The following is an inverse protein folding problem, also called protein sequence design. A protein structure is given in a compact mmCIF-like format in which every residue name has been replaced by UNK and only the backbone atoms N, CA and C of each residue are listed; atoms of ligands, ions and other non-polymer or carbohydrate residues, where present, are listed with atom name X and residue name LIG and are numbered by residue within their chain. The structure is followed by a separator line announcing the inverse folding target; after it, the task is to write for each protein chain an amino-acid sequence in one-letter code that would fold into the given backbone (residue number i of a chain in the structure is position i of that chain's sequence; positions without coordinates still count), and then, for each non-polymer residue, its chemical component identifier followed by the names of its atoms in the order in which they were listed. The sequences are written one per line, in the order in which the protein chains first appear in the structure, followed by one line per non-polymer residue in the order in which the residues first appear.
data_IF_167730964834
#
_entry.id   IF_167730964834
#
_cell.length_a   1.000
_cell.length_b   1.000
_cell.length_c   1.000
_cell.angle_alpha   90.00
_cell.angle_beta   90.00
_cell.angle_gamma   90.00
#
_symmetry.space_group_name_H-M   'P 1'
#
loop_
_entity.id
_entity.type
_entity.pdbx_description
1 polymer ?
#
# COMPACT_ATOMS: atom_id res chain seq x y z
N UNK A 1 -14.42 9.56 3.11
CA UNK A 1 -15.72 8.13 4.19
C UNK A 1 -14.74 7.18 3.82
N UNK A 2 -15.42 6.41 4.75
CA UNK A 2 -14.39 4.90 4.59
C UNK A 2 -13.73 4.50 3.41
N UNK A 3 -14.78 3.79 2.16
CA UNK A 3 -14.71 4.15 0.97
C UNK A 3 -14.01 4.43 -0.31
N UNK A 4 -13.81 5.87 0.12
CA UNK A 4 -12.46 6.52 -0.07
C UNK A 4 -11.89 6.53 0.20
N UNK A 5 -10.77 6.43 1.35
CA UNK A 5 -9.71 5.91 2.17
C UNK A 5 -9.73 4.37 1.68
N UNK A 6 -10.02 3.86 1.11
CA UNK A 6 -10.06 2.26 0.82
C UNK A 6 -9.59 2.40 -0.82
N UNK A 7 -10.26 2.92 -1.31
CA UNK A 7 -9.96 3.67 -3.00
C UNK A 7 -8.45 3.70 -2.80
N UNK A 8 -7.90 5.02 -1.96
CA UNK A 8 -6.52 5.70 -2.00
C UNK A 8 -5.54 4.31 -1.61
N UNK A 9 -6.01 3.54 -0.77
CA UNK A 9 -5.33 2.25 -0.07
C UNK A 9 -5.14 1.31 -1.57
N UNK A 10 -6.31 1.00 -2.27
CA UNK A 10 -5.88 -0.18 -2.99
C UNK A 10 -4.91 0.80 -4.58
N UNK A 11 -5.13 2.03 -4.42
CA UNK A 11 -4.11 2.78 -5.54
C UNK A 11 -2.69 2.99 -4.63
N UNK A 12 -2.96 3.13 -3.77
CA UNK A 12 -1.09 2.81 -3.50
C UNK A 12 -0.94 1.50 -3.27
N UNK A 13 -1.55 0.21 -3.31
CA UNK A 13 -1.19 -1.26 -3.77
C UNK A 13 -1.18 -1.26 -5.08
N UNK A 14 -1.71 -0.81 -6.07
CA UNK A 14 -1.24 -0.54 -7.18
C UNK A 14 0.09 0.13 -7.88
N UNK A 15 0.11 1.08 -7.20
CA UNK A 15 1.33 2.26 -7.03
C UNK A 15 2.79 1.10 -6.62
N UNK A 16 2.83 0.66 -5.42
CA UNK A 16 3.97 -0.43 -4.95
C UNK A 16 3.89 -1.43 -6.15
N UNK A 17 3.26 -2.18 -6.64
CA UNK A 17 2.98 -3.48 -7.83
C UNK A 17 3.66 -2.54 -8.79
N UNK A 18 3.58 -1.33 -9.11
CA UNK A 18 3.93 -0.56 -11.02
C UNK A 18 5.37 -0.23 -10.47
N UNK A 19 5.94 0.27 -9.44
CA UNK A 19 7.19 -0.03 -8.52
C UNK A 19 8.18 -1.19 -8.32
N UNK A 20 7.46 -1.87 -8.17
CA UNK A 20 8.21 -3.53 -8.37
C UNK A 20 8.03 -4.13 -9.60
N UNK A 21 7.62 -3.43 -10.83
CA UNK A 21 7.35 -3.91 -11.79
C UNK A 21 8.17 -2.91 -12.73
N UNK A 22 9.08 -1.84 -12.49
CA UNK A 22 9.74 -0.80 -12.73
C UNK A 22 9.82 0.17 -13.18
N UNK A 23 8.42 0.96 -12.73
CA UNK A 23 7.99 2.05 -12.15
C UNK A 23 9.15 2.73 -11.07
N UNK A 24 9.59 4.12 -11.51
CA UNK A 24 10.23 5.02 -10.46
C UNK A 24 9.48 5.18 -9.09
N UNK A 25 9.89 4.62 -7.98
CA UNK A 25 8.92 5.14 -6.69
C UNK A 25 8.66 6.72 -6.30
N UNK A 26 9.31 7.69 -6.85
CA UNK A 26 9.02 8.98 -7.26
C UNK A 26 7.83 9.14 -8.14
N UNK A 27 7.69 8.77 -9.11
CA UNK A 27 6.56 8.43 -10.18
C UNK A 27 5.35 7.96 -9.77
N UNK A 28 5.55 6.75 -8.94
CA UNK A 28 4.42 5.74 -8.25
C UNK A 28 4.31 5.83 -6.85
N UNK A 29 4.65 5.17 -6.43
CA UNK A 29 4.18 5.37 -4.64
C UNK A 29 4.20 6.84 -3.99
N UNK A 30 5.07 7.85 -4.14
CA UNK A 30 5.31 8.80 -3.88
C UNK A 30 4.58 10.09 -4.74
N UNK A 31 3.83 9.34 -5.68
CA UNK A 31 2.95 10.55 -6.39
C UNK A 31 1.73 10.63 -5.37
N UNK A 32 1.78 9.92 -4.63
CA UNK A 32 0.56 10.22 -3.52
C UNK A 32 0.83 11.39 -2.77
N UNK A 33 0.33 12.59 -2.32
CA UNK A 33 0.69 13.63 -1.76
C UNK A 33 0.10 13.06 0.16
N UNK A 34 -0.44 12.02 0.20
CA UNK A 34 -0.16 11.22 1.45
C UNK A 34 1.18 10.87 2.18
N UNK A 35 1.81 10.28 1.25
CA UNK A 35 3.08 9.60 1.20
C UNK A 35 3.98 10.56 1.40
N UNK A 36 3.62 11.62 1.23
CA UNK A 36 4.94 12.83 1.22
C UNK A 36 4.82 13.99 2.51
N UNK A 37 3.79 13.79 2.85
CA UNK A 37 3.67 14.39 4.43
C UNK A 37 2.54 13.67 5.10
N UNK A 38 2.23 12.37 5.98
CA UNK A 38 1.92 11.45 6.38
C UNK A 38 1.21 12.15 7.84
N UNK A 39 2.05 12.87 8.57
CA UNK A 39 2.26 13.94 9.91
C UNK A 39 0.70 14.71 9.70
N UNK A 40 0.18 15.07 8.48
CA UNK A 40 -0.90 15.34 7.94
C UNK A 40 -2.26 14.91 7.64
N UNK A 41 -2.28 13.80 8.06
CA UNK A 41 -3.22 12.90 8.03
C UNK A 41 -3.13 11.85 9.22
N UNK A 42 -2.35 12.46 10.37
CA UNK A 42 -2.56 11.97 11.43
C UNK A 42 -3.48 11.49 12.16
N UNK A 43 -4.75 11.82 11.78
CA UNK A 43 -6.25 11.91 12.66
C UNK A 43 -7.02 10.93 11.58
N UNK A 44 -6.19 10.25 10.61
CA UNK A 44 -7.26 9.27 9.84
C UNK A 44 -6.08 7.97 10.44
N UNK A 45 -6.31 6.88 10.96
CA UNK A 45 -6.17 6.11 11.96
C UNK A 45 -5.37 4.77 10.32
N UNK A 46 -6.32 4.54 9.89
CA UNK A 46 -6.42 3.95 8.95
C UNK A 46 -5.12 4.02 7.69
N UNK A 47 -5.28 5.37 7.22
CA UNK A 47 -5.09 5.62 6.12
C UNK A 47 -3.51 6.05 6.86
N UNK A 48 -3.30 7.10 7.66
CA UNK A 48 -1.93 7.09 8.68
C UNK A 48 -1.08 5.83 9.24
N UNK A 49 -1.89 4.80 9.31
CA UNK A 49 -0.86 3.58 10.18
C UNK A 49 -0.77 2.64 8.42
N UNK A 50 -1.40 3.06 7.37
CA UNK A 50 -0.79 2.11 6.28
C UNK A 50 0.04 3.63 5.54
N UNK A 51 0.32 4.24 5.01
CA UNK A 51 0.81 5.03 4.70
C UNK A 51 2.38 5.29 5.18
N UNK A 52 2.73 5.16 6.40
CA UNK A 52 3.93 4.93 7.46
C UNK A 52 4.84 3.83 7.05
N UNK A 53 3.70 2.59 6.96
CA UNK A 53 3.95 0.99 6.84
C UNK A 53 4.18 0.55 5.69
N UNK A 54 3.55 1.36 4.24
CA UNK A 54 4.50 1.32 2.90
C UNK A 54 5.55 2.25 3.05
N UNK A 55 5.50 3.06 3.62
CA UNK A 55 7.25 4.18 3.53
C UNK A 55 8.22 2.81 4.04
N UNK A 56 8.12 2.48 5.24
CA UNK A 56 8.93 1.49 5.89
C UNK A 56 9.22 0.25 5.01
N UNK A 57 8.09 0.01 4.21
CA UNK A 57 8.22 -1.40 3.31
C UNK A 57 8.73 -1.08 2.00
N UNK A 58 9.01 0.02 1.56
CA UNK A 58 9.78 0.63 0.87
C UNK A 58 11.23 0.58 0.89
N UNK A 59 11.66 1.02 2.27
CA UNK A 59 12.72 1.46 2.80
C UNK A 59 13.16 -0.34 2.70
N UNK A 60 12.39 -1.37 3.53
CA UNK A 60 12.92 -2.73 3.63
C UNK A 60 13.10 -3.26 1.79
N UNK A 61 12.60 -3.20 1.22
CA UNK A 61 12.21 -3.47 -0.01
C UNK A 61 13.51 -3.56 -0.59
N UNK A 62 13.70 -1.74 -0.96
CA UNK A 62 14.95 -0.86 -1.50
C UNK A 62 16.47 -1.51 -0.83
N UNK A 63 16.38 -2.13 0.72
CA UNK A 63 17.89 -2.53 1.31
C UNK A 63 17.72 -4.25 0.77
N UNK A 64 16.68 -4.57 0.69
CA UNK A 64 16.96 -6.30 0.54
C UNK A 64 17.58 -5.92 -1.18
N UNK A 65 16.94 -5.60 -1.93
CA UNK A 65 17.16 -5.47 -3.71
C UNK A 65 18.86 -4.78 -3.69
N UNK A 66 19.28 -3.98 -2.96
CA UNK A 66 20.61 -3.66 -3.14
C UNK A 66 21.32 -4.57 -2.55
N UNK A 67 21.09 -5.66 -1.36
CA UNK A 67 21.61 -6.90 -1.30
C UNK A 67 22.21 -7.83 -1.85
N UNK A 68 21.19 -7.60 -2.93
CA UNK A 68 20.96 -8.69 -4.12
C UNK A 68 21.82 -8.51 -4.97
N UNK A 69 22.80 -7.94 -5.04
CA UNK A 69 23.27 -7.95 -6.24
C UNK A 69 22.65 -7.62 -7.77
N UNK A 70 21.83 -6.79 -7.16
CA UNK A 70 20.79 -6.59 -8.57
C UNK A 70 21.50 -4.98 -9.81
N UNK A 71 21.25 -5.34 -10.75
CA UNK A 71 21.54 -4.24 -11.59
C UNK A 71 20.30 -2.71 -11.43
N UNK A 72 20.97 -1.98 -11.35
CA UNK A 72 19.68 -0.86 -11.65
C UNK A 72 19.30 -0.49 -12.70
N UNK A 73 18.22 0.35 -12.87
CA UNK A 73 17.42 0.04 -13.93
C UNK A 73 17.15 -1.01 -15.16
N UNK A 74 18.01 -2.06 -14.90
CA UNK A 74 18.07 -3.07 -15.83
C UNK A 74 16.77 -4.30 -14.33
N UNK A 75 17.30 -4.88 -13.28
CA UNK A 75 16.52 -5.53 -12.89
C UNK A 75 15.68 -4.50 -11.83
N UNK A 76 15.99 -3.69 -11.43
CA UNK A 76 15.28 -2.90 -10.41
C UNK A 76 15.08 -1.14 -10.24
N UNK A 77 14.27 -0.29 -10.15
CA UNK A 77 14.36 1.38 -10.34
C UNK A 77 14.66 1.38 -8.80
N UNK A 78 15.40 1.25 -8.12
CA UNK A 78 16.18 1.17 -6.90
C UNK A 78 16.37 2.56 -6.36
N UNK A 79 16.36 3.75 -7.31
CA UNK A 79 16.78 4.80 -7.15
C UNK A 79 15.55 5.72 -6.04
N UNK A 80 15.84 6.29 -5.23
CA UNK A 80 15.28 7.11 -4.10
C UNK A 80 14.65 8.66 -4.63
N UNK A 81 15.90 9.13 -5.35
CA UNK A 81 15.50 10.56 -5.76
C UNK A 81 15.43 11.19 -4.21
N UNK A 82 16.51 11.30 -3.23
CA UNK A 82 16.05 12.08 -2.14
C UNK A 82 15.06 11.87 -1.04
N UNK A 83 14.04 10.71 -1.75
CA UNK A 83 12.75 10.29 -1.40
C UNK A 83 12.94 9.68 0.32
N UNK A 84 12.40 10.31 1.02
CA UNK A 84 12.50 9.41 2.92
C UNK A 84 12.27 7.83 3.04
N UNK A 85 13.24 7.20 2.02
CA UNK A 85 13.41 5.97 2.52
C UNK A 85 14.68 5.49 3.27
N UNK A 86 15.88 6.32 2.70
CA UNK A 86 17.17 6.11 3.73
C UNK A 86 17.98 5.70 2.69
N UNK A 87 19.31 5.70 2.69
CA UNK A 87 20.21 5.66 2.23
C UNK A 87 21.72 4.66 2.37
N UNK A 88 21.28 3.43 2.24
CA UNK A 88 22.15 2.46 2.85
C UNK A 88 22.34 0.89 2.33
N UNK A 89 23.21 -0.07 2.64
CA UNK A 89 22.76 -1.17 2.62
C UNK A 89 22.61 -2.25 3.22
N UNK A 90 22.15 -1.28 4.73
CA UNK A 90 21.45 -1.96 5.74
C UNK A 90 20.90 -0.77 6.65
N UNK A 91 19.56 -1.67 7.58
CA UNK A 91 18.50 -0.52 8.41
C UNK A 91 19.65 0.52 9.19
N UNK A 92 19.50 1.86 9.42
CA UNK A 92 19.95 2.28 10.61
C UNK A 92 18.56 1.79 11.99
N UNK A 93 19.06 2.27 12.90
CA UNK A 93 18.66 2.41 14.20
C UNK A 93 17.16 3.03 14.45
N UNK A 94 17.22 3.98 13.97
CA UNK A 94 15.71 5.03 13.45
C UNK A 94 14.80 4.13 12.42
N UNK A 95 15.49 3.93 11.42
CA UNK A 95 14.52 2.99 10.50
C UNK A 95 13.83 1.47 11.06
N UNK A 96 15.04 0.96 11.78
CA UNK A 96 14.03 -0.25 12.81
C UNK A 96 13.69 0.56 13.95
N UNK A 97 13.70 1.49 14.51
CA UNK A 97 12.74 1.90 15.27
C UNK A 97 11.12 2.27 14.83
N UNK A 98 11.36 2.90 13.48
CA UNK A 98 9.98 3.24 12.60
C UNK A 98 9.59 1.86 12.32
N UNK A 99 10.42 0.75 12.15
CA UNK A 99 9.44 -0.41 12.20
C UNK A 99 8.25 -0.79 13.22
N UNK A 100 8.71 -0.53 14.05
CA UNK A 100 7.95 -0.79 15.57
C UNK A 100 7.24 -0.27 15.68
N UNK A 101 7.44 1.19 15.77
CA UNK A 101 6.09 2.43 15.44
C UNK A 101 5.20 1.60 14.27
N UNK A 102 5.67 1.83 12.97
CA UNK A 102 4.46 1.09 12.08
C UNK A 102 3.43 -0.07 12.52
N UNK A 103 4.58 -1.27 13.00
CA UNK A 103 3.36 -2.18 13.69
C UNK A 103 2.27 -1.71 14.76
N UNK A 104 2.84 -0.91 15.74
CA UNK A 104 2.04 -0.53 16.75
C UNK A 104 0.94 0.23 15.93
N UNK A 105 1.52 1.27 14.68
CA UNK A 105 0.12 1.88 14.24
C UNK A 105 -1.25 0.86 13.43
N UNK A 106 -0.66 -0.15 12.75
CA UNK A 106 -1.39 -1.36 11.83
C UNK A 106 -2.05 -1.43 13.19
N UNK A 107 -1.76 -2.18 14.25
CA UNK A 107 -2.80 -2.37 15.07
C UNK A 107 -4.07 -2.09 15.69
N UNK A 108 -2.92 -0.52 15.85
CA UNK A 108 -4.57 0.15 16.06
C UNK A 108 -5.22 0.54 15.10
N UNK A 109 -4.97 0.66 13.79
CA UNK A 109 -6.00 0.77 12.76
C UNK A 109 -6.39 -0.11 12.41
N UNK A 110 -6.03 -1.62 12.50
CA UNK A 110 -7.28 -2.67 12.81
C UNK A 110 -7.99 -2.86 13.91
N UNK A 111 -7.73 -2.60 15.07
CA UNK A 111 -8.91 -2.21 16.19
C UNK A 111 -10.15 -1.20 15.63
N UNK A 112 -9.76 -0.30 15.10
CA UNK A 112 -10.25 1.00 15.16
C UNK A 112 -11.57 0.67 13.73
N UNK A 113 -11.05 -0.41 12.86
CA UNK A 113 -11.74 -1.11 11.64
C UNK A 113 -12.73 -1.88 12.37
N UNK A 114 -12.48 -2.78 13.29
CA UNK A 114 -13.52 -3.50 14.23
C UNK A 114 -14.02 -2.74 14.40
N UNK A 115 -13.77 -1.66 15.57
CA UNK A 115 -14.82 -1.07 16.22
C UNK A 115 -15.94 -0.12 15.24
N UNK A 116 -15.24 0.57 14.04
CA UNK A 116 -16.10 1.29 12.85
C UNK A 116 -16.93 0.32 12.31
N UNK A 117 -16.51 -0.94 11.82
CA UNK A 117 -17.68 -2.08 11.51
C UNK A 117 -18.79 -2.35 12.39
N UNK A 118 -18.23 -2.11 14.01
CA UNK A 118 -19.45 -2.80 14.55
C UNK A 118 -20.58 -1.30 15.19
N UNK A 119 -19.76 0.22 14.53
CA UNK A 119 -20.54 0.79 15.21
C UNK A 119 -21.50 1.55 13.88
N UNK A 120 -20.80 1.11 12.76
CA UNK A 120 -21.79 1.21 11.56
C UNK A 120 -22.12 -0.19 10.55
N UNK A 121 -22.79 -0.61 10.99
CA UNK A 121 -23.44 -2.40 9.93
C UNK A 121 -23.30 -2.26 8.76
N UNK A 122 -24.04 -0.80 8.31
CA UNK A 122 -23.86 -0.44 6.66
C UNK A 122 -22.65 -0.31 6.20
N UNK A 123 -21.73 -0.11 6.80
CA UNK A 123 -20.15 0.30 6.41
C UNK A 123 -19.45 -0.96 6.87
N UNK A 124 -20.06 -2.25 7.06
CA UNK A 124 -19.45 -3.03 8.11
C UNK A 124 -18.21 -3.61 6.79
N UNK A 125 -18.52 -4.06 6.13
CA UNK A 125 -18.11 -4.88 4.68
C UNK A 125 -16.93 -3.83 4.14
N UNK A 126 -16.88 -2.16 4.07
CA UNK A 126 -15.61 -1.56 3.66
C UNK A 126 -14.70 -1.58 5.06
N UNK A 127 -15.46 -1.64 6.03
CA UNK A 127 -14.49 -1.87 7.01
C UNK A 127 -13.62 -3.22 7.28
N UNK A 128 -14.04 -4.04 7.20
CA UNK A 128 -13.72 -5.65 6.83
C UNK A 128 -12.34 -5.48 5.96
N UNK A 129 -12.77 -4.95 4.33
CA UNK A 129 -12.36 -4.55 3.27
C UNK A 129 -10.65 -4.04 3.89
N UNK A 130 -11.30 -2.77 4.43
CA UNK A 130 -9.81 -1.98 5.06
C UNK A 130 -9.22 -2.62 5.74
N UNK A 131 -9.55 -3.74 6.75
CA UNK A 131 -8.77 -4.37 7.30
C UNK A 131 -7.86 -5.04 7.09
N UNK A 132 -8.47 -6.06 5.80
CA UNK A 132 -7.57 -7.20 5.21
C UNK A 132 -6.93 -6.02 4.48
N UNK A 133 -6.54 -5.35 3.88
CA UNK A 133 -5.63 -4.51 3.39
C UNK A 133 -4.22 -4.08 4.45
N UNK A 134 -4.49 -3.67 5.28
CA UNK A 134 -4.33 -3.60 6.24
C UNK A 134 -3.76 -4.49 7.52
N UNK A 135 -3.57 -5.73 7.23
CA UNK A 135 -3.21 -7.25 7.51
C UNK A 135 -2.16 -7.19 6.54
N UNK A 136 -2.82 -7.22 5.39
CA UNK A 136 -1.57 -7.82 4.22
C UNK A 136 -0.56 -6.92 4.32
N UNK A 137 -0.48 -5.67 4.41
CA UNK A 137 0.46 -4.77 5.06
C UNK A 137 1.33 -5.05 6.19
N UNK A 138 0.57 -5.72 7.01
CA UNK A 138 1.15 -5.99 8.09
C UNK A 138 2.19 -7.15 7.98
N UNK A 139 1.52 -8.42 7.13
CA UNK A 139 2.43 -9.10 7.20
C UNK A 139 3.46 -9.57 6.23
N UNK A 140 3.28 -8.68 5.46
CA UNK A 140 4.57 -8.38 4.08
C UNK A 140 5.45 -7.43 4.97
N UNK A 141 5.19 -6.66 5.50
CA UNK A 141 6.31 -5.90 6.50
C UNK A 141 6.87 -6.85 7.57
N UNK A 142 6.38 -7.94 8.26
CA UNK A 142 6.72 -8.89 8.59
C UNK A 142 7.73 -9.62 8.27
N UNK A 143 7.19 -9.76 7.18
CA UNK A 143 8.12 -11.20 6.29
C UNK A 143 9.33 -10.26 6.06
N UNK A 144 9.65 -8.81 5.20
CA UNK A 144 10.73 -8.33 5.13
C UNK A 144 11.69 -8.37 5.93
N UNK A 145 10.83 -7.59 7.30
CA UNK A 145 12.13 -7.07 7.91
C UNK A 145 12.21 -8.70 9.43
N UNK A 146 11.34 -9.52 8.67
CA UNK A 146 12.28 -11.20 9.64
C UNK A 146 13.43 -11.72 7.99
N UNK A 147 13.31 -11.82 6.95
CA UNK A 147 14.34 -11.36 6.18
C UNK A 147 15.82 -10.36 6.52
N UNK A 148 15.81 -9.51 6.90
CA UNK A 148 16.56 -8.39 7.31
C UNK A 148 16.65 -8.34 8.27
N UNK A 149 17.02 -9.08 9.23
CA UNK A 149 17.36 -9.11 10.62
C UNK A 149 18.52 -9.77 10.48
N UNK A 150 19.31 -8.51 11.01
CA UNK A 150 21.43 -8.02 11.00
C UNK A 150 21.90 -9.31 11.48
N UNK A 151 21.37 -10.37 12.33
CA UNK A 151 22.40 -11.14 12.63
C UNK A 151 22.04 -13.01 12.60
N UNK A 152 20.74 -12.78 11.62
CA UNK A 152 20.22 -14.35 11.15
C UNK A 152 18.75 -14.05 10.74
N UNK A 153 19.04 -13.86 9.25
CA UNK A 153 17.39 -14.05 8.38
C UNK A 153 16.83 -15.58 9.13
N UNK A 154 15.04 -14.74 9.66
CA UNK A 154 14.33 -15.93 10.00
C UNK A 154 13.52 -16.35 8.73
N UNK A 155 14.06 -17.06 8.05
CA UNK A 155 13.52 -17.56 6.97
C UNK A 155 11.71 -18.34 7.00
N UNK A 156 12.09 -19.31 7.86
CA UNK A 156 10.77 -19.82 8.45
C UNK A 156 9.90 -18.70 8.96
N UNK A 157 9.82 -17.79 9.33
CA UNK A 157 9.20 -16.79 10.31
C UNK A 157 9.08 -15.81 8.71
N UNK A 158 9.66 -15.74 8.02
CA UNK A 158 9.26 -14.61 6.86
C UNK A 158 8.24 -15.46 5.94
N UNK A 159 8.78 -16.48 6.01
CA UNK A 159 8.03 -17.40 4.89
C UNK A 159 6.39 -17.47 5.20
N UNK A 160 6.08 -17.90 6.42
CA UNK A 160 4.69 -17.93 7.30
C UNK A 160 4.30 -16.58 7.10
N UNK A 161 5.00 -15.06 6.79
CA UNK A 161 4.38 -14.30 7.03
C UNK A 161 4.19 -13.71 5.59
N UNK A 162 4.89 -14.31 4.50
CA UNK A 162 4.54 -13.87 3.08
C UNK A 162 3.19 -15.23 2.74
N UNK A 163 3.39 -16.02 3.14
CA UNK A 163 1.92 -16.98 2.59
C UNK A 163 1.02 -16.45 3.20
N UNK A 164 0.98 -16.11 4.62
CA UNK A 164 -0.18 -14.83 5.09
C UNK A 164 -0.66 -14.10 4.20
N UNK A 165 0.57 -13.17 3.59
CA UNK A 165 0.08 -12.07 3.09
C UNK A 165 -0.68 -12.46 1.76
N UNK A 166 0.26 -13.36 0.65
CA UNK A 166 -0.50 -13.93 -0.50
C UNK A 166 -1.79 -14.22 -0.46
N UNK A 167 -1.96 -15.38 0.51
CA UNK A 167 -3.82 -15.70 0.77
C UNK A 167 -4.40 -14.48 0.90
N UNK A 168 -4.49 -13.44 1.96
CA UNK A 168 -4.86 -12.44 1.89
C UNK A 168 -4.96 -11.44 0.30
N UNK A 169 -3.62 -11.22 -0.47
CA UNK A 169 -3.89 -10.58 -1.54
C UNK A 169 -4.60 -11.32 -2.65
N UNK A 170 -4.61 -12.71 -2.58
CA UNK A 170 -5.53 -13.24 -3.29
C UNK A 170 -7.15 -13.51 -3.40
N UNK A 171 -7.64 -12.99 -1.70
CA UNK A 171 -8.92 -12.71 -1.20
C UNK A 171 -8.76 -11.40 -1.74
N UNK A 172 -7.72 -10.21 -1.71
CA UNK A 172 -8.48 -9.16 -2.37
C UNK A 172 -8.78 -8.80 -3.88
N UNK A 173 -7.71 -9.55 -4.67
CA UNK A 173 -7.87 -9.83 -6.02
C UNK A 173 -9.18 -10.18 -6.56
N UNK A 174 -9.72 -11.49 -5.78
CA UNK A 174 -11.14 -12.26 -6.15
C UNK A 174 -12.19 -11.18 -5.74
N UNK A 175 -12.48 -10.26 -4.85
CA UNK A 175 -13.29 -8.84 -4.17
C UNK A 175 -12.96 -8.39 -5.31
N UNK A 176 -11.77 -7.57 -5.89
CA UNK A 176 -12.36 -6.81 -7.12
C UNK A 176 -12.49 -7.40 -7.95
N UNK A 177 -12.47 -8.92 -8.67
CA UNK A 177 -13.27 -9.55 -9.70
C UNK A 177 -14.78 -9.51 -9.31
N UNK A 178 -15.19 -9.59 -8.21
CA UNK A 178 -16.47 -9.83 -8.10
C UNK A 178 -17.51 -8.79 -8.56
N UNK A 179 -18.67 -9.02 -9.56
CA UNK A 179 -19.39 -8.41 -9.81
C UNK A 179 -20.30 -7.29 -9.12
N UNK A 180 -19.43 -6.00 -9.09
CA UNK A 180 -20.21 -5.13 -8.42
C UNK A 180 -21.80 -5.09 -8.42
N UNK A 181 -22.28 -5.45 -7.68
CA UNK A 181 -24.03 -5.63 -8.13
C UNK A 181 -24.29 -4.08 -8.51
N UNK A 182 -24.43 -4.15 -9.80
CA UNK A 182 -25.59 -3.25 -10.59
C UNK A 182 -26.70 -2.73 -10.01
N UNK A 183 -27.32 -1.75 -9.56
CA UNK A 183 -28.02 -1.19 -8.63
C UNK A 183 -28.91 -1.95 -9.33
N UNK A 184 -30.24 -2.39 -9.26
CA UNK A 184 -31.34 -2.75 -9.92
C UNK A 184 -31.91 -1.37 -10.03
N UNK A 185 -32.09 -0.96 -11.75
CA UNK A 185 -33.00 -0.19 -12.73
C UNK A 185 -33.22 -0.60 -13.91
N UNK A 186 -34.12 -1.29 -14.00
CA UNK A 186 -35.21 -1.88 -14.55
C UNK A 186 -35.79 -0.78 -15.36
N UNK A 187 -35.24 -0.29 -17.12
CA UNK A 187 -36.18 0.02 -17.94
C UNK A 187 -35.63 -0.03 -19.24
N UNK A 188 -35.69 -0.63 -20.03
CA UNK A 188 -35.08 -0.82 -21.30
C UNK A 188 -35.33 0.69 -22.18
N UNK A 189 -34.34 0.96 -22.86
CA UNK A 189 -34.74 1.60 -23.91
C UNK A 189 -33.69 1.72 -25.28
N UNK A 190 -33.41 1.50 -26.37
CA UNK A 190 -32.54 1.14 -27.49
C UNK A 190 -30.83 1.86 -27.46
N UNK A 191 -30.25 1.10 -27.24
CA UNK A 191 -28.82 1.56 -26.92
C UNK A 191 -28.42 1.97 -28.20
N UNK A 192 -28.04 3.42 -29.14
CA UNK A 192 -27.43 3.65 -29.64
C UNK A 192 -25.85 3.46 -28.95
N UNK A 193 -24.88 3.46 -29.63
CA UNK A 193 -23.59 3.45 -29.12
C UNK A 193 -23.06 4.69 -28.06
N UNK A 194 -23.69 4.95 -27.33
CA UNK A 194 -23.18 6.36 -26.04
C UNK A 194 -21.46 6.07 -26.35
N UNK A 195 -21.11 7.48 -25.88
CA UNK A 195 -19.37 7.88 -25.73
C UNK A 195 -18.73 6.80 -24.75
N UNK A 196 -17.59 6.19 -25.02
CA UNK A 196 -17.13 5.24 -23.98
C UNK A 196 -17.24 5.84 -22.72
N UNK A 197 -17.66 4.82 -21.16
CA UNK A 197 -17.98 5.19 -20.45
C UNK A 197 -16.28 6.26 -19.59
N UNK A 198 -16.39 6.77 -18.66
CA UNK A 198 -15.45 7.77 -18.82
C UNK A 198 -14.80 7.19 -17.49
N UNK A 199 -13.19 7.18 -17.86
CA UNK A 199 -12.73 6.52 -16.79
C UNK A 199 -12.79 6.88 -15.78
N UNK A 200 -12.47 5.75 -14.52
CA UNK A 200 -13.37 5.38 -13.23
C UNK A 200 -12.56 7.13 -12.47
N UNK A 201 -12.96 8.43 -11.97
CA UNK A 201 -12.67 9.12 -11.02
C UNK A 201 -11.05 8.13 -10.08
N UNK A 202 -10.14 9.25 -10.58
CA UNK A 202 -9.18 8.36 -10.20
C UNK A 202 -9.24 9.29 -8.59
N UNK A 203 -8.62 8.21 -7.10
CA UNK A 203 -9.08 8.56 -5.98
C UNK A 203 -8.31 9.65 -5.67
N UNK A 204 -8.35 10.42 -4.58
CA UNK A 204 -7.77 11.88 -4.38
C UNK A 204 -6.44 11.71 -4.08
N UNK A 205 -5.85 12.83 -4.09
CA UNK A 205 -4.17 13.07 -3.51
C UNK A 205 -3.30 11.97 -5.05
N UNK A 206 -3.71 12.07 -5.79
CA UNK A 206 -2.37 11.37 -6.41
C UNK A 206 -1.95 12.49 -7.79
N UNK A 207 -0.76 12.40 -7.94
CA UNK A 207 -0.69 13.97 -8.71
C UNK A 207 0.90 13.38 -9.63
N UNK A 208 0.71 12.85 -10.99
CA UNK A 208 2.24 12.02 -11.47
C UNK A 208 3.22 13.50 -11.49
N UNK A 209 2.98 14.65 -11.42
CA UNK A 209 3.79 16.30 -11.77
C UNK A 209 4.84 16.38 -10.43
N UNK A 210 4.20 15.88 -9.40
CA UNK A 210 4.36 16.58 -7.84
C UNK A 210 5.70 16.34 -7.82
N UNK A 211 6.89 15.36 -8.26
CA UNK A 211 7.73 14.84 -8.30
C UNK A 211 8.69 15.05 -9.42
N UNK A 212 8.18 15.85 -10.88
CA UNK A 212 8.76 16.06 -11.63
C UNK A 212 9.95 16.73 -11.81
N UNK A 213 10.88 17.15 -10.68
CA UNK A 213 11.52 18.21 -10.23
C UNK A 213 12.71 17.42 -9.84
N UNK A 214 12.67 15.84 -9.26
CA UNK A 214 13.37 14.90 -8.54
C UNK A 214 13.72 14.01 -9.14
N UNK A 215 13.45 13.73 -10.99
CA UNK A 215 13.45 13.09 -12.23
C UNK A 215 13.97 14.07 -13.37
N UNK A 216 14.25 15.61 -13.22
CA UNK A 216 14.67 16.47 -14.17
C UNK A 216 16.69 16.40 -13.92
#
# INVERSE_FOLDING_TARGET
NARERLAVVDRLMQMEMTWHTGGSLANTVFSCLYMLKPERIAHDLCLHAYCKALAHTCTLVRVLVMQGNVVEEEDFMVHAFGLPTGEGLTLSVEQKADGVSCLAALNKALEHCEDAGRQAPQEQEVWAMMARRLRLRKELMQGLSSVLRSEAPDLDKAARHFSKALAMADETAAEEAAPRGVGSSAAGEEETPGPAPAPPAEPPGFDASVNRHLMA
#
